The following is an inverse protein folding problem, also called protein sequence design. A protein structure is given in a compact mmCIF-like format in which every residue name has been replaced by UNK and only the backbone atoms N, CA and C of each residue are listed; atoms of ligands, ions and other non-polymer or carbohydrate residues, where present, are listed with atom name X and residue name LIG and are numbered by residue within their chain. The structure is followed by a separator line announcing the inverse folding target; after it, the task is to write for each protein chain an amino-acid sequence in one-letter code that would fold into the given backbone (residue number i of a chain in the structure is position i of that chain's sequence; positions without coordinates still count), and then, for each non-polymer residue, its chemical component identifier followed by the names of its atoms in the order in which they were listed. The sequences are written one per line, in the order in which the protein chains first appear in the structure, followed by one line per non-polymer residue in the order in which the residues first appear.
data_IF_293603867887
#
_entry.id   IF_293603867887
#
_cell.length_a   1.000
_cell.length_b   1.000
_cell.length_c   1.000
_cell.angle_alpha   90.00
_cell.angle_beta   90.00
_cell.angle_gamma   90.00
#
_symmetry.space_group_name_H-M   'P 1'
#
loop_
_entity.id
_entity.type
_entity.pdbx_description
1 polymer ?
#
# COMPACT_ATOMS: atom_id res chain seq x y z
N UNK A 1 -49.89 10.21 -96.35
CA UNK A 1 -50.17 11.69 -96.52
C UNK A 1 -49.98 12.43 -95.52
N UNK A 2 -49.40 13.75 -95.71
CA UNK A 2 -49.20 14.94 -95.04
C UNK A 2 -48.37 15.06 -93.33
N UNK A 3 -48.22 15.51 -92.50
CA UNK A 3 -46.71 16.58 -92.85
C UNK A 3 -46.66 17.10 -91.63
N UNK A 4 -44.97 17.95 -91.41
CA UNK A 4 -44.62 18.96 -90.77
C UNK A 4 -44.37 18.91 -89.48
N UNK A 5 -43.37 18.79 -88.29
CA UNK A 5 -42.80 20.23 -88.04
C UNK A 5 -43.23 20.89 -87.22
N UNK A 6 -42.67 21.79 -86.42
CA UNK A 6 -41.98 22.69 -85.44
C UNK A 6 -42.38 22.91 -83.42
N UNK A 7 -41.24 23.63 -83.02
CA UNK A 7 -41.67 24.09 -82.42
C UNK A 7 -41.11 24.07 -80.95
N UNK A 8 -39.75 24.82 -80.46
CA UNK A 8 -39.88 25.86 -79.43
C UNK A 8 -39.21 25.13 -78.14
N UNK A 9 -37.97 25.27 -77.24
CA UNK A 9 -36.93 26.81 -77.18
C UNK A 9 -36.73 26.48 -75.87
N UNK A 10 -35.51 27.09 -75.40
CA UNK A 10 -35.40 27.75 -74.37
C UNK A 10 -33.84 27.22 -73.76
N UNK A 11 -33.08 28.91 -73.59
CA UNK A 11 -31.72 29.22 -73.54
C UNK A 11 -31.11 28.68 -71.74
N UNK A 12 -30.45 27.73 -71.49
CA UNK A 12 -29.49 27.77 -69.93
C UNK A 12 -28.31 29.24 -70.24
N UNK A 13 -28.52 29.35 -68.62
CA UNK A 13 -27.78 30.83 -68.50
C UNK A 13 -26.32 30.18 -68.23
N UNK A 14 -24.96 30.59 -67.89
CA UNK A 14 -23.85 30.24 -67.53
C UNK A 14 -23.35 31.77 -65.90
N UNK A 15 -23.49 30.52 -64.94
CA UNK A 15 -23.27 30.92 -63.45
C UNK A 15 -21.61 30.37 -63.27
N UNK A 16 -20.33 31.61 -63.15
CA UNK A 16 -19.80 31.20 -62.78
C UNK A 16 -19.63 30.98 -60.76
N UNK A 17 -18.85 29.81 -60.57
CA UNK A 17 -18.50 30.12 -59.15
C UNK A 17 -17.21 30.09 -59.02
N UNK A 18 -16.65 30.42 -57.63
CA UNK A 18 -15.22 30.50 -57.16
C UNK A 18 -14.64 29.01 -56.61
N UNK A 19 -13.63 28.76 -57.40
CA UNK A 19 -12.59 28.02 -57.06
C UNK A 19 -11.68 28.96 -55.99
N UNK A 20 -11.25 29.02 -54.96
CA UNK A 20 -9.97 29.56 -54.59
C UNK A 20 -9.58 29.25 -53.16
N UNK A 21 -10.17 28.60 -52.23
CA UNK A 21 -10.07 28.35 -50.66
C UNK A 21 -10.32 27.31 -50.23
N UNK A 22 -10.14 25.96 -50.74
CA UNK A 22 -10.28 24.85 -50.19
C UNK A 22 -8.66 24.35 -50.83
N UNK A 23 -8.44 24.61 -51.83
CA UNK A 23 -6.70 24.16 -52.18
C UNK A 23 -5.79 25.09 -51.65
N UNK A 24 -6.24 25.89 -50.55
CA UNK A 24 -5.00 26.31 -49.35
C UNK A 24 -4.69 26.19 -48.59
N UNK A 25 -5.75 25.27 -48.05
CA UNK A 25 -5.82 24.43 -46.62
C UNK A 25 -5.10 23.01 -46.58
N UNK A 26 -5.48 22.73 -47.90
CA UNK A 26 -5.10 21.43 -47.84
C UNK A 26 -3.69 21.40 -48.72
N UNK A 27 -2.93 22.32 -49.38
CA UNK A 27 -1.73 22.70 -49.42
C UNK A 27 -1.21 23.19 -48.82
N UNK A 28 -1.31 24.16 -47.28
CA UNK A 28 -0.55 24.57 -46.04
C UNK A 28 -0.54 22.85 -44.56
N UNK A 29 -1.77 22.08 -45.17
CA UNK A 29 -1.57 20.88 -44.43
C UNK A 29 -0.36 20.21 -44.96
N UNK A 30 -0.17 20.05 -46.12
CA UNK A 30 0.61 19.26 -47.11
C UNK A 30 1.96 20.26 -47.22
N UNK A 31 2.13 21.27 -47.25
CA UNK A 31 3.45 22.03 -47.06
C UNK A 31 4.14 21.26 -45.78
N UNK A 32 3.49 21.26 -44.19
CA UNK A 32 4.06 21.13 -43.88
C UNK A 32 4.21 19.25 -43.41
N UNK A 33 3.84 18.48 -44.02
CA UNK A 33 4.15 17.42 -44.60
C UNK A 33 5.67 16.86 -44.95
N UNK A 34 6.20 17.90 -45.81
CA UNK A 34 7.57 17.29 -47.09
C UNK A 34 8.58 18.08 -45.97
N UNK A 35 8.67 17.79 -44.66
CA UNK A 35 10.02 18.18 -44.07
C UNK A 35 11.00 16.76 -43.62
N UNK A 36 10.46 15.28 -44.37
CA UNK A 36 11.35 14.60 -44.16
C UNK A 36 11.04 13.55 -45.65
N UNK A 37 12.05 12.80 -45.74
CA UNK A 37 11.76 11.64 -47.04
C UNK A 37 11.27 10.32 -46.53
N UNK A 38 10.34 9.76 -47.37
CA UNK A 38 9.22 8.90 -47.30
C UNK A 38 9.86 7.73 -46.53
N UNK A 39 10.89 7.36 -46.44
CA UNK A 39 11.25 6.10 -46.06
C UNK A 39 11.66 7.01 -44.17
N UNK A 40 12.21 7.92 -44.17
CA UNK A 40 12.47 8.43 -42.67
C UNK A 40 11.15 8.86 -41.94
N UNK A 41 10.20 8.99 -42.61
CA UNK A 41 8.31 9.22 -42.36
C UNK A 41 7.79 8.01 -41.55
N UNK A 42 8.20 6.83 -42.69
CA UNK A 42 7.84 5.32 -42.16
C UNK A 42 8.50 5.59 -40.73
N UNK A 43 10.04 5.16 -40.71
CA UNK A 43 10.89 4.87 -39.86
C UNK A 43 10.11 5.91 -38.49
N UNK A 44 9.96 7.07 -38.18
CA UNK A 44 9.40 7.64 -37.12
C UNK A 44 8.12 7.11 -36.89
N UNK A 45 7.44 6.86 -38.10
CA UNK A 45 5.77 6.65 -37.53
C UNK A 45 6.41 5.00 -36.31
N UNK A 46 6.90 4.28 -36.91
CA UNK A 46 7.09 2.80 -36.57
C UNK A 46 7.79 3.16 -35.01
N UNK A 47 8.94 3.72 -34.75
CA UNK A 47 9.77 3.98 -33.39
C UNK A 47 8.54 4.81 -32.71
N UNK A 48 7.73 5.38 -32.93
CA UNK A 48 6.51 6.50 -32.40
C UNK A 48 5.44 5.57 -32.10
N UNK A 49 5.11 4.80 -32.55
CA UNK A 49 4.27 3.31 -32.32
C UNK A 49 5.03 2.55 -31.20
N UNK A 50 6.01 1.73 -31.62
CA UNK A 50 6.58 1.32 -30.55
C UNK A 50 6.64 1.62 -29.08
N UNK A 51 7.22 3.52 -29.36
CA UNK A 51 7.42 3.91 -27.63
C UNK A 51 5.90 4.15 -26.81
N UNK A 52 4.75 4.12 -27.90
CA UNK A 52 3.69 4.20 -27.34
C UNK A 52 2.83 3.62 -27.02
N UNK A 53 3.53 1.89 -27.86
CA UNK A 53 3.21 0.38 -26.91
C UNK A 53 4.04 0.09 -25.73
N UNK A 54 5.01 0.81 -25.47
CA UNK A 54 5.59 0.26 -24.66
C UNK A 54 4.96 1.45 -23.15
N UNK A 55 4.48 2.42 -23.23
CA UNK A 55 4.25 3.13 -22.46
C UNK A 55 2.80 2.98 -22.15
N UNK A 56 2.40 2.55 -22.56
CA UNK A 56 0.48 1.73 -22.99
C UNK A 56 0.93 0.60 -22.20
N UNK A 57 1.27 -0.56 -22.16
CA UNK A 57 1.43 -1.60 -21.93
C UNK A 57 2.50 -1.52 -20.97
N UNK A 58 4.04 -1.62 -21.27
CA UNK A 58 5.24 -2.05 -20.72
C UNK A 58 5.19 -0.95 -19.39
N UNK A 59 4.95 0.13 -19.31
CA UNK A 59 5.15 0.99 -18.27
C UNK A 59 3.61 1.92 -18.36
N UNK A 60 2.97 1.64 -18.32
CA UNK A 60 1.73 2.49 -18.13
C UNK A 60 1.17 2.74 -16.77
N UNK A 61 0.62 3.86 -17.07
CA UNK A 61 0.00 4.75 -15.47
C UNK A 61 -0.80 3.48 -14.23
N UNK A 62 -1.19 2.78 -15.14
CA UNK A 62 -2.28 1.46 -14.37
C UNK A 62 -1.22 0.82 -13.71
N UNK A 63 -0.16 0.27 -13.84
CA UNK A 63 0.73 -0.40 -13.86
C UNK A 63 1.59 -0.07 -12.58
N UNK A 64 2.00 1.29 -13.17
CA UNK A 64 2.48 2.27 -12.05
C UNK A 64 2.23 2.53 -10.55
N UNK A 65 0.42 2.49 -10.57
CA UNK A 65 -0.40 2.75 -9.43
C UNK A 65 -0.41 1.75 -9.29
N UNK A 66 -0.36 0.40 -9.61
CA UNK A 66 -0.34 -0.64 -8.68
C UNK A 66 0.83 -0.98 -7.87
N UNK A 67 1.84 -0.45 -8.59
CA UNK A 67 3.21 -0.95 -8.09
C UNK A 67 3.61 0.09 -6.71
N UNK A 68 2.89 0.97 -7.22
CA UNK A 68 3.29 1.98 -5.84
C UNK A 68 2.34 1.44 -4.58
N UNK A 69 0.93 1.10 -4.75
CA UNK A 69 -0.09 0.59 -3.85
C UNK A 69 0.74 -0.41 -3.27
N UNK A 70 1.14 -1.45 -3.89
CA UNK A 70 2.22 -2.29 -3.62
C UNK A 70 3.22 -2.24 -2.82
N UNK A 71 3.91 -0.98 -2.71
CA UNK A 71 5.19 -0.31 -2.09
C UNK A 71 4.42 -0.09 -1.20
N UNK A 72 3.67 0.58 -0.96
CA UNK A 72 2.88 1.24 0.19
C UNK A 72 2.39 -0.28 0.96
N UNK A 73 2.24 -0.60 0.64
CA UNK A 73 1.56 -2.00 1.46
C UNK A 73 2.61 -2.90 1.71
N UNK A 74 3.92 -2.97 1.58
CA UNK A 74 5.13 -3.50 1.88
C UNK A 74 6.03 -2.69 2.33
N UNK A 75 5.60 -1.96 2.82
CA UNK A 75 6.25 -0.15 3.86
C UNK A 75 5.17 -0.58 5.16
N UNK A 76 4.02 -1.20 4.94
CA UNK A 76 3.60 -1.48 6.52
C UNK A 76 3.45 -2.90 6.81
N UNK A 77 3.69 -3.62 5.86
CA UNK A 77 4.19 -5.41 6.16
C UNK A 77 4.70 -5.26 7.72
N UNK A 78 4.88 -6.17 8.38
CA UNK A 78 5.68 -7.08 9.19
C UNK A 78 6.43 -8.47 8.76
N UNK A 79 7.85 -8.06 8.89
CA UNK A 79 8.59 -8.69 8.70
C UNK A 79 9.41 -10.13 9.31
N UNK A 80 9.23 -11.27 9.08
CA UNK A 80 9.44 -12.42 10.09
C UNK A 80 10.98 -13.25 9.68
N UNK A 81 11.61 -13.62 10.68
CA UNK A 81 12.60 -15.38 10.23
C UNK A 81 11.87 -16.28 10.37
N UNK A 82 11.84 -16.71 9.41
CA UNK A 82 11.35 -18.46 9.11
C UNK A 82 13.04 -19.38 8.91
N UNK A 83 12.50 -20.32 9.70
CA UNK A 83 13.68 -21.36 10.06
C UNK A 83 13.39 -22.60 9.22
N UNK A 84 13.72 -23.05 7.93
CA UNK A 84 13.06 -23.91 7.31
C UNK A 84 14.71 -25.01 7.33
N UNK A 85 14.24 -26.56 7.85
CA UNK A 85 15.19 -27.48 6.85
C UNK A 85 15.73 -27.41 5.97
N UNK A 86 17.03 -27.90 5.24
CA UNK A 86 17.77 -27.10 4.21
C UNK A 86 17.07 -28.62 2.64
N UNK A 87 16.60 -29.25 3.52
CA UNK A 87 15.97 -30.58 2.39
C UNK A 87 14.17 -30.37 2.26
N UNK A 88 14.17 -29.24 2.57
CA UNK A 88 12.15 -29.09 2.50
C UNK A 88 12.02 -27.85 1.53
N UNK A 89 11.74 -28.50 0.42
CA UNK A 89 11.40 -27.05 -0.75
C UNK A 89 10.12 -25.93 0.10
N UNK A 90 10.30 -24.74 -0.88
CA UNK A 90 9.53 -24.06 -0.28
C UNK A 90 8.59 -24.00 -0.80
N UNK A 91 7.44 -24.29 0.42
CA UNK A 91 5.49 -24.71 0.34
C UNK A 91 5.79 -25.98 0.54
N UNK A 92 6.51 -26.84 1.11
CA UNK A 92 6.34 -28.27 1.54
C UNK A 92 5.75 -28.29 3.62
N UNK A 93 4.16 -28.63 3.59
CA UNK A 93 3.64 -28.59 4.97
C UNK A 93 4.45 -30.09 5.56
N UNK A 94 5.24 -30.56 5.95
CA UNK A 94 5.43 -31.61 6.91
C UNK A 94 5.44 -31.43 8.10
N UNK A 95 4.81 -31.45 8.83
CA UNK A 95 4.19 -30.94 10.21
C UNK A 95 5.58 -31.91 11.25
N UNK A 96 6.24 -32.43 10.66
CA UNK A 96 7.35 -33.22 11.86
C UNK A 96 8.35 -32.81 12.21
N UNK A 97 8.69 -31.97 12.42
CA UNK A 97 9.47 -30.79 12.64
C UNK A 97 8.79 -29.61 13.33
N UNK A 98 8.29 -29.46 14.92
CA UNK A 98 7.98 -28.21 15.21
C UNK A 98 9.47 -27.24 15.19
N UNK A 99 8.47 -26.32 14.50
CA UNK A 99 9.01 -24.63 14.94
C UNK A 99 9.95 -24.52 16.04
N UNK A 100 9.24 -25.04 17.13
CA UNK A 100 9.43 -24.73 18.41
C UNK A 100 10.90 -25.45 19.02
N UNK A 101 11.29 -26.36 18.39
CA UNK A 101 12.09 -27.37 18.89
C UNK A 101 13.49 -26.75 18.34
N UNK A 102 13.26 -26.36 17.03
CA UNK A 102 14.64 -25.71 16.09
C UNK A 102 15.56 -24.43 16.66
N UNK A 103 14.07 -23.87 17.14
CA UNK A 103 14.58 -22.86 18.07
C UNK A 103 15.47 -22.84 19.18
N UNK A 104 15.11 -24.13 19.76
CA UNK A 104 15.94 -24.61 21.36
C UNK A 104 17.32 -24.85 20.96
N UNK A 105 17.61 -25.35 19.52
CA UNK A 105 19.20 -25.28 19.13
C UNK A 105 19.72 -24.21 18.65
N UNK A 106 19.16 -23.28 18.13
CA UNK A 106 19.96 -22.12 18.16
C UNK A 106 20.26 -21.13 19.35
N UNK A 107 21.93 -20.84 19.05
CA UNK A 107 21.73 -19.46 19.91
C UNK A 107 21.91 -18.51 20.17
N UNK A 108 20.90 -17.79 21.14
CA UNK A 108 20.02 -16.71 20.95
C UNK A 108 21.06 -15.55 20.67
N UNK A 109 22.27 -15.32 20.96
CA UNK A 109 23.09 -14.52 20.69
C UNK A 109 23.43 -14.13 18.95
N UNK A 110 23.57 -15.32 18.66
CA UNK A 110 23.53 -15.67 16.81
C UNK A 110 22.19 -15.41 16.47
N UNK A 111 21.42 -15.81 17.23
CA UNK A 111 19.98 -15.15 16.44
C UNK A 111 19.56 -13.87 16.68
N UNK A 112 19.94 -12.57 17.62
CA UNK A 112 19.68 -11.46 17.78
C UNK A 112 19.90 -10.89 16.87
N UNK A 113 21.73 -11.06 16.24
CA UNK A 113 22.41 -10.68 15.76
C UNK A 113 21.63 -10.89 14.23
N UNK A 114 21.27 -12.49 13.88
CA UNK A 114 20.51 -12.57 12.49
C UNK A 114 19.27 -11.65 12.41
N UNK A 115 18.28 -11.14 13.32
CA UNK A 115 17.49 -10.13 13.46
C UNK A 115 18.04 -8.97 13.01
N UNK A 116 19.44 -8.59 13.34
CA UNK A 116 19.61 -7.24 12.99
C UNK A 116 20.13 -7.13 11.49
N UNK A 117 20.73 -8.72 11.03
CA UNK A 117 20.66 -8.56 9.57
C UNK A 117 19.82 -8.03 8.79
N UNK A 118 18.84 -9.01 9.17
CA UNK A 118 17.34 -9.41 8.45
C UNK A 118 17.03 -7.83 8.54
N UNK A 119 17.05 -7.22 9.60
CA UNK A 119 16.26 -5.60 9.84
C UNK A 119 17.18 -4.89 8.80
N UNK A 120 18.31 -4.77 8.37
CA UNK A 120 18.53 -4.27 7.54
C UNK A 120 18.94 -4.51 6.13
N UNK A 121 18.58 -5.82 6.04
CA UNK A 121 17.84 -6.49 4.53
C UNK A 121 16.87 -5.83 4.50
N UNK A 122 15.84 -5.95 5.28
CA UNK A 122 14.32 -5.54 4.63
C UNK A 122 14.50 -3.72 4.88
N UNK A 123 15.06 -3.31 4.98
CA UNK A 123 15.44 -1.56 5.24
C UNK A 123 15.97 -1.35 3.73
N UNK A 124 16.69 -2.02 3.91
CA UNK A 124 17.76 -1.82 2.11
C UNK A 124 16.89 -1.99 1.05
N UNK A 125 16.15 -3.79 1.30
CA UNK A 125 15.09 -3.93 0.30
C UNK A 125 14.29 -3.06 -0.07
N UNK A 126 13.39 -1.90 0.94
CA UNK A 126 12.14 -1.31 0.82
C UNK A 126 12.88 0.10 0.55
N UNK A 127 14.19 0.40 0.38
CA UNK A 127 14.49 1.74 -0.05
C UNK A 127 14.76 1.21 -1.58
N UNK A 128 16.11 0.54 -1.67
CA UNK A 128 16.01 0.09 -3.22
C UNK A 128 14.48 -0.20 -4.18
N UNK A 129 13.95 -1.08 -3.46
CA UNK A 129 12.69 -0.97 -4.41
C UNK A 129 11.50 0.72 -4.69
N UNK A 130 11.86 1.27 -3.95
CA UNK A 130 11.28 2.64 -3.59
C UNK A 130 11.66 3.67 -4.73
N UNK A 131 13.41 3.66 -4.76
CA UNK A 131 14.07 4.18 -5.67
C UNK A 131 13.89 3.85 -7.24
N UNK A 132 13.73 2.10 -7.09
CA UNK A 132 13.55 1.64 -8.72
C UNK A 132 12.27 2.27 -9.15
N UNK A 133 11.41 2.37 -8.54
CA UNK A 133 9.85 2.95 -8.63
C UNK A 133 9.81 4.27 -9.45
N UNK A 134 10.57 5.20 -8.33
CA UNK A 134 10.87 6.52 -9.07
C UNK A 134 12.00 6.60 -10.39
N UNK A 135 12.51 5.89 -10.41
CA UNK A 135 13.09 5.55 -11.89
C UNK A 135 12.30 5.22 -12.94
N UNK A 136 11.37 4.19 -12.69
CA UNK A 136 10.57 4.11 -13.48
C UNK A 136 9.54 5.43 -13.57
N UNK A 137 9.00 6.05 -12.96
CA UNK A 137 8.08 6.94 -12.89
C UNK A 137 8.78 8.14 -13.82
N UNK A 138 10.22 8.37 -13.14
CA UNK A 138 10.64 9.15 -14.13
C UNK A 138 11.00 9.05 -15.42
N UNK A 139 11.73 7.79 -16.11
CA UNK A 139 11.65 7.37 -17.51
C UNK A 139 10.88 7.27 -17.79
N UNK A 140 8.97 6.95 -17.19
CA UNK A 140 8.45 6.95 -17.97
C UNK A 140 7.42 9.00 -18.27
N UNK A 141 8.39 9.91 -18.23
CA UNK A 141 7.46 11.01 -17.93
C UNK A 141 8.70 11.94 -18.98
N UNK A 142 9.67 11.22 -18.92
CA UNK A 142 11.08 11.61 -19.77
C UNK A 142 10.39 11.02 -21.44
N UNK A 143 10.12 9.88 -21.57
CA UNK A 143 9.81 9.13 -22.86
C UNK A 143 8.32 10.06 -23.02
N UNK A 144 7.25 10.00 -22.42
CA UNK A 144 6.21 10.74 -22.47
C UNK A 144 6.20 12.06 -23.20
N UNK A 145 7.66 13.22 -22.68
CA UNK A 145 7.74 14.00 -23.27
C UNK A 145 8.45 14.10 -24.46
N UNK A 146 9.19 13.11 -25.11
CA UNK A 146 9.84 12.78 -26.23
C UNK A 146 8.30 12.57 -27.29
N UNK A 147 7.14 11.63 -26.77
CA UNK A 147 6.24 11.93 -27.81
C UNK A 147 5.04 13.52 -28.21
N UNK A 148 5.32 14.18 -27.14
CA UNK A 148 4.62 15.52 -27.43
C UNK A 148 5.41 16.41 -27.99
N UNK A 149 6.77 16.20 -28.68
CA UNK A 149 7.68 16.75 -29.41
C UNK A 149 6.87 16.63 -30.74
N UNK A 150 6.45 18.25 -31.41
CA UNK A 150 6.28 18.02 -32.61
C UNK A 150 7.46 17.92 -33.67
N UNK A 151 8.64 18.16 -33.65
CA UNK A 151 9.58 17.70 -34.33
C UNK A 151 9.71 16.65 -34.64
N UNK A 152 9.93 15.70 -35.77
CA UNK A 152 10.26 14.13 -35.89
C UNK A 152 11.77 13.85 -35.78
N UNK A 153 12.61 15.36 -36.30
CA UNK A 153 14.37 15.18 -36.71
C UNK A 153 15.12 14.51 -35.72
N UNK A 154 14.82 15.50 -34.14
CA UNK A 154 15.60 14.89 -33.28
C UNK A 154 15.39 14.17 -32.64
N UNK A 155 14.28 13.60 -32.67
CA UNK A 155 13.23 12.34 -31.83
C UNK A 155 14.02 11.25 -33.19
N UNK A 156 14.57 11.44 -34.69
CA UNK A 156 15.25 9.71 -35.48
C UNK A 156 16.32 10.00 -35.10
N UNK A 157 17.24 10.93 -34.92
CA UNK A 157 18.41 10.92 -34.40
C UNK A 157 18.94 10.64 -33.34
N UNK A 158 18.62 10.97 -32.06
CA UNK A 158 18.41 10.52 -30.70
C UNK A 158 17.81 9.26 -30.32
N UNK A 159 16.96 8.07 -31.82
CA UNK A 159 16.66 6.90 -31.37
C UNK A 159 17.62 6.05 -30.45
N UNK A 160 18.94 5.93 -30.89
CA UNK A 160 19.45 4.92 -30.19
C UNK A 160 19.61 5.05 -28.83
N UNK A 161 19.39 6.30 -28.39
CA UNK A 161 19.40 6.90 -26.82
C UNK A 161 17.97 6.14 -26.18
N UNK A 162 16.83 6.28 -27.18
CA UNK A 162 15.01 6.21 -26.53
C UNK A 162 15.69 4.55 -26.52
N UNK A 163 16.26 3.50 -27.65
CA UNK A 163 15.85 2.11 -27.54
C UNK A 163 16.70 1.48 -26.36
N UNK A 164 18.05 2.10 -25.81
CA UNK A 164 19.11 1.78 -24.51
C UNK A 164 17.98 2.47 -23.76
N UNK A 165 17.64 3.50 -23.31
CA UNK A 165 16.33 4.07 -22.59
C UNK A 165 15.19 2.49 -22.24
N UNK A 166 14.75 2.88 -23.24
CA UNK A 166 13.38 1.67 -23.40
C UNK A 166 14.12 0.39 -22.71
N UNK A 167 14.91 -0.18 -22.67
CA UNK A 167 15.72 -1.82 -22.39
C UNK A 167 16.17 -1.63 -20.59
N UNK A 168 16.80 -0.16 -20.62
CA UNK A 168 17.25 0.00 -18.98
C UNK A 168 15.97 -0.08 -18.27
N UNK A 169 15.30 0.56 -18.74
CA UNK A 169 13.57 0.90 -17.48
C UNK A 169 12.98 -0.68 -17.65
N UNK A 170 13.02 -1.32 -18.76
CA UNK A 170 12.42 -2.92 -18.80
C UNK A 170 13.51 -3.92 -17.94
N UNK A 171 14.80 -3.25 -17.62
CA UNK A 171 15.54 -4.11 -16.49
C UNK A 171 15.37 -3.50 -15.21
N UNK A 172 15.01 -2.37 -15.05
CA UNK A 172 14.99 -1.79 -13.84
C UNK A 172 13.52 -2.27 -13.50
N UNK A 173 12.58 -2.54 -14.61
CA UNK A 173 11.09 -3.03 -13.98
C UNK A 173 11.28 -4.62 -13.78
N UNK A 174 12.04 -5.55 -14.63
CA UNK A 174 12.43 -6.86 -14.02
C UNK A 174 13.21 -6.94 -12.49
N UNK A 175 14.38 -5.81 -12.31
CA UNK A 175 14.95 -5.78 -10.95
C UNK A 175 13.54 -5.49 -9.97
N UNK A 176 13.01 -4.60 -9.85
CA UNK A 176 11.71 -4.00 -9.07
C UNK A 176 10.74 -5.18 -8.86
N UNK A 177 10.72 -6.33 -9.68
CA UNK A 177 9.91 -7.72 -9.59
C UNK A 177 10.88 -8.44 -9.17
N UNK A 178 11.96 -8.50 -9.27
CA UNK A 178 12.39 -10.00 -8.81
C UNK A 178 12.33 -9.28 -6.96
N UNK A 179 13.10 -8.37 -6.52
CA UNK A 179 13.55 -7.66 -5.44
C UNK A 179 11.73 -7.46 -4.55
N UNK A 180 10.47 -7.73 -5.26
CA UNK A 180 8.99 -7.82 -4.34
C UNK A 180 8.94 -8.65 -3.63
N UNK A 181 9.22 -9.85 -3.32
CA UNK A 181 9.62 -11.15 -2.78
C UNK A 181 10.83 -10.97 -1.93
N UNK A 182 10.69 -10.73 -0.49
CA UNK A 182 11.82 -11.03 0.13
C UNK A 182 12.28 -12.45 0.04
N UNK A 183 13.89 -11.95 0.21
CA UNK A 183 14.87 -12.71 -0.06
C UNK A 183 15.11 -14.15 1.10
N UNK A 184 16.63 -14.81 0.52
CA UNK A 184 16.94 -15.79 1.63
C UNK A 184 17.92 -14.78 2.43
N UNK A 185 18.10 -14.56 3.78
CA UNK A 185 19.41 -14.34 4.62
C UNK A 185 20.26 -15.29 4.38
N UNK A 186 21.03 -14.63 3.86
CA UNK A 186 23.00 -14.77 4.29
C UNK A 186 23.09 -15.53 5.38
N UNK A 187 23.67 -16.58 6.13
CA UNK A 187 24.04 -17.28 7.04
C UNK A 187 25.76 -17.34 7.12
N UNK A 188 26.57 -16.16 7.29
CA UNK A 188 27.62 -16.38 7.42
C UNK A 188 28.17 -17.28 8.40
N UNK A 189 27.89 -17.89 9.75
CA UNK A 189 28.36 -18.44 10.92
C UNK A 189 27.02 -19.35 11.26
N UNK A 190 27.23 -20.74 11.80
CA UNK A 190 26.76 -21.73 12.22
C UNK A 190 25.70 -21.33 13.01
N UNK A 191 24.47 -21.16 13.48
CA UNK A 191 23.92 -20.65 13.93
C UNK A 191 23.01 -21.42 15.19
N UNK A 192 23.37 -22.63 14.95
CA UNK A 192 23.16 -23.54 15.67
C UNK A 192 24.17 -24.01 16.87
N UNK A 193 24.81 -23.96 18.36
CA UNK A 193 25.56 -24.04 19.13
C UNK A 193 25.73 -25.93 18.92
N UNK A 194 27.70 -26.08 18.87
CA UNK A 194 28.06 -27.53 18.51
C UNK A 194 28.12 -27.69 20.26
N UNK A 195 26.51 -28.49 20.44
CA UNK A 195 26.17 -29.76 21.79
C UNK A 195 26.10 -31.00 21.41
N UNK A 196 27.16 -31.51 21.79
CA UNK A 196 27.49 -32.95 21.08
C UNK A 196 26.87 -33.76 20.59
N UNK A 197 27.72 -34.06 19.38
CA UNK A 197 27.57 -35.41 18.81
C UNK A 197 26.46 -35.88 18.04
N UNK A 198 25.61 -35.06 17.71
CA UNK A 198 23.65 -35.84 16.99
C UNK A 198 23.85 -34.99 15.56
N UNK A 199 24.07 -35.20 14.45
CA UNK A 199 23.10 -34.72 13.11
C UNK A 199 23.09 -33.19 13.49
N UNK A 200 23.88 -32.38 13.41
CA UNK A 200 23.16 -31.12 13.48
C UNK A 200 22.42 -30.82 12.15
N UNK A 201 21.00 -29.93 12.43
CA UNK A 201 20.38 -29.82 11.05
C UNK A 201 20.36 -28.54 10.47
N UNK A 202 20.75 -28.98 9.29
CA UNK A 202 20.65 -28.08 7.91
C UNK A 202 19.74 -27.16 7.83
N UNK A 203 19.71 -26.10 8.43
CA UNK A 203 18.86 -24.93 8.61
C UNK A 203 18.86 -23.87 7.35
N UNK A 204 18.26 -23.14 6.65
CA UNK A 204 18.16 -21.90 6.10
C UNK A 204 17.06 -21.05 6.79
N UNK A 205 17.57 -19.87 6.78
CA UNK A 205 16.62 -18.46 7.33
C UNK A 205 16.07 -18.02 6.15
N UNK A 206 15.12 -17.43 5.96
CA UNK A 206 13.69 -16.60 4.53
C UNK A 206 13.50 -15.72 6.09
N UNK A 207 13.26 -14.57 5.23
CA UNK A 207 12.34 -13.01 5.33
C UNK A 207 11.19 -13.54 4.88
N UNK A 208 9.97 -13.59 6.02
CA UNK A 208 8.90 -13.79 5.38
C UNK A 208 8.22 -12.30 5.51
N UNK A 209 6.82 -12.24 4.90
CA UNK A 209 6.29 -10.66 5.09
C UNK A 209 4.45 -11.50 5.75
N UNK A 210 4.54 -10.60 6.44
CA UNK A 210 2.48 -10.59 6.93
C UNK A 210 2.32 -9.67 6.56
N UNK A 211 1.14 -9.25 5.77
CA UNK A 211 -0.16 -8.28 5.47
C UNK A 211 0.02 -6.99 6.78
N UNK A 212 -0.43 -6.22 6.89
CA UNK A 212 -0.53 -5.01 7.77
C UNK A 212 -1.69 -5.31 8.73
N UNK A 213 -2.21 -5.23 9.91
CA UNK A 213 -3.02 -4.94 10.52
C UNK A 213 -3.68 -3.65 10.56
N UNK A 214 -5.28 -3.93 10.17
CA UNK A 214 -5.75 -2.90 9.66
C UNK A 214 -6.93 -2.94 10.85
N UNK A 215 -7.66 -1.46 11.44
CA UNK A 215 -8.65 -1.35 11.50
C UNK A 215 -10.04 -1.52 11.06
N UNK A 216 -11.05 -2.16 10.92
CA UNK A 216 -12.19 -2.10 10.52
C UNK A 216 -12.93 -0.82 11.06
N UNK A 217 -12.33 0.57 10.09
CA UNK A 217 -13.49 1.67 10.57
C UNK A 217 -14.91 1.66 10.25
N UNK A 218 -15.47 0.68 9.93
CA UNK A 218 -16.63 0.78 9.93
C UNK A 218 -17.77 -0.24 11.24
N UNK A 219 -16.57 -1.34 11.72
CA UNK A 219 -17.20 -2.04 12.49
C UNK A 219 -16.74 -1.85 13.74
N UNK A 220 -16.01 -0.91 13.81
CA UNK A 220 -15.74 -0.24 15.53
C UNK A 220 -16.50 0.69 15.86
N UNK A 221 -16.94 0.53 17.01
CA UNK A 221 -17.69 2.06 17.40
C UNK A 221 -17.73 2.19 18.81
N UNK A 222 -17.63 3.36 19.24
CA UNK A 222 -17.89 3.32 20.74
C UNK A 222 -18.72 4.41 21.06
N UNK A 223 -19.52 3.66 22.17
CA UNK A 223 -20.67 3.42 23.44
C UNK A 223 -19.99 4.70 24.59
N UNK A 224 -21.35 4.73 25.26
CA UNK A 224 -20.72 5.77 26.12
C UNK A 224 -19.79 5.70 26.87
N UNK A 225 -19.28 4.26 27.34
CA UNK A 225 -18.10 3.63 28.50
C UNK A 225 -17.45 2.81 28.19
N UNK A 226 -17.17 2.24 26.86
CA UNK A 226 -16.46 1.34 26.42
C UNK A 226 -16.73 1.43 24.93
N UNK A 227 -16.27 0.71 23.80
CA UNK A 227 -15.80 0.43 22.86
C UNK A 227 -15.71 -0.77 22.15
N UNK A 228 -16.63 -0.71 21.06
CA UNK A 228 -15.91 -2.57 20.32
C UNK A 228 -14.96 -2.12 19.59
N UNK A 229 -13.73 -3.06 18.94
CA UNK A 229 -12.78 -2.43 18.19
C UNK A 229 -12.83 -4.31 17.07
N UNK A 230 -12.81 -3.66 15.82
CA UNK A 230 -12.44 -4.86 14.94
C UNK A 230 -11.31 -4.29 14.15
N UNK A 231 -10.64 -5.39 13.84
CA UNK A 231 -9.46 -5.48 12.86
C UNK A 231 -9.71 -6.36 12.10
N UNK A 232 -8.82 -6.58 10.85
CA UNK A 232 -7.98 -7.40 10.08
C UNK A 232 -7.17 -7.58 9.54
N UNK A 233 -6.19 -8.52 8.97
CA UNK A 233 -4.94 -8.70 8.28
C UNK A 233 -5.85 -9.31 6.92
N UNK A 234 -5.55 -8.96 5.72
CA UNK A 234 -5.60 -9.10 4.69
C UNK A 234 -5.81 -10.51 3.70
N UNK A 235 -4.80 -11.12 4.18
CA UNK A 235 -4.25 -12.09 4.03
C UNK A 235 -5.09 -13.32 5.42
N UNK A 236 -5.90 -14.16 5.36
CA UNK A 236 -6.25 -15.30 6.55
C UNK A 236 -4.95 -15.74 7.18
N UNK A 237 -4.64 -15.96 8.28
CA UNK A 237 -3.90 -16.32 8.97
C UNK A 237 -3.73 -17.75 9.05
N UNK A 238 -2.88 -18.40 8.65
CA UNK A 238 -2.61 -19.54 9.02
C UNK A 238 -2.29 -20.35 10.01
N UNK A 239 -1.82 -19.29 11.37
CA UNK A 239 -1.98 -19.42 12.70
C UNK A 239 -2.69 -18.75 13.13
N UNK A 240 -2.96 -18.89 15.01
CA UNK A 240 -3.05 -17.86 15.11
C UNK A 240 -2.36 -17.47 16.01
N UNK A 241 -2.70 -15.53 15.60
CA UNK A 241 -1.64 -14.59 15.91
C UNK A 241 -1.96 -13.84 17.11
N UNK A 242 -0.89 -13.19 17.72
CA UNK A 242 -1.49 -12.56 18.79
C UNK A 242 -0.94 -10.49 18.28
N UNK A 243 -1.89 -9.75 19.27
CA UNK A 243 -2.09 -8.56 18.68
C UNK A 243 -1.68 -7.78 19.93
N UNK A 244 -1.18 -6.67 19.74
CA UNK A 244 -1.04 -5.72 21.09
C UNK A 244 -2.18 -4.67 20.47
N UNK A 245 -3.04 -4.17 21.79
CA UNK A 245 -3.97 -3.28 21.46
C UNK A 245 -3.77 -1.89 22.37
N UNK A 246 -3.23 -0.89 21.87
CA UNK A 246 -3.14 0.31 23.05
C UNK A 246 -4.07 1.45 22.70
N UNK A 247 -4.67 2.16 23.94
CA UNK A 247 -5.57 3.19 23.60
C UNK A 247 -5.28 4.38 25.00
N UNK A 248 -5.67 5.38 24.16
CA UNK A 248 -4.92 6.59 25.13
C UNK A 248 -5.83 7.65 25.00
N UNK A 249 -7.00 8.46 25.89
CA UNK A 249 -7.45 9.54 26.33
C UNK A 249 -6.26 10.83 25.61
N UNK A 250 -6.82 11.15 24.43
CA UNK A 250 -5.87 12.36 23.65
C UNK A 250 -6.15 13.46 24.44
N UNK A 251 -7.05 14.06 25.05
CA UNK A 251 -7.21 15.14 25.84
C UNK A 251 -7.47 15.26 27.59
N UNK A 252 -6.45 15.00 28.36
CA UNK A 252 -6.67 14.24 29.74
C UNK A 252 -6.66 16.15 30.19
N UNK A 253 -8.28 16.17 30.99
CA UNK A 253 -7.89 17.54 31.73
C UNK A 253 -7.83 17.44 33.36
N UNK A 254 -8.38 16.11 33.77
CA UNK A 254 -7.30 16.21 35.13
C UNK A 254 -6.62 14.56 35.36
N UNK A 255 -5.90 15.35 36.67
CA UNK A 255 -4.52 14.14 37.22
C UNK A 255 -5.12 12.76 36.56
N UNK A 256 -6.22 11.99 37.33
CA UNK A 256 -7.25 11.18 37.03
C UNK A 256 -7.44 10.79 35.49
N UNK A 257 -7.76 11.48 34.79
CA UNK A 257 -7.41 11.26 33.13
C UNK A 257 -6.55 10.99 32.41
N UNK A 258 -5.27 11.43 33.47
CA UNK A 258 -3.95 11.01 32.53
C UNK A 258 -3.35 9.35 32.62
N UNK A 259 -4.46 8.94 33.65
CA UNK A 259 -4.24 7.43 33.78
C UNK A 259 -5.09 6.82 32.92
N UNK A 260 -6.01 7.05 32.38
CA UNK A 260 -6.88 6.69 30.91
C UNK A 260 -6.01 6.36 29.73
N UNK A 261 -5.21 5.05 29.74
CA UNK A 261 -4.38 4.41 28.52
C UNK A 261 -4.51 2.95 29.47
N UNK A 262 -3.88 2.12 28.41
CA UNK A 262 -3.54 0.87 28.33
C UNK A 262 -3.25 0.01 27.36
N UNK A 263 -2.33 -1.02 27.49
CA UNK A 263 -1.81 -1.89 26.75
C UNK A 263 -2.34 -3.17 26.95
N UNK A 264 -2.92 -4.02 25.99
CA UNK A 264 -3.35 -5.00 26.15
C UNK A 264 -3.46 -6.06 24.69
N UNK A 265 -2.45 -7.54 25.56
CA UNK A 265 -2.00 -8.44 24.48
C UNK A 265 -3.46 -8.96 24.15
N UNK A 266 -3.80 -8.94 22.41
CA UNK A 266 -5.22 -10.00 22.21
C UNK A 266 -4.91 -11.14 21.25
N UNK A 267 -5.62 -11.97 21.57
CA UNK A 267 -5.15 -13.16 20.34
C UNK A 267 -6.52 -13.21 19.38
N UNK A 268 -7.33 -12.43 19.37
CA UNK A 268 -8.45 -12.16 18.08
C UNK A 268 -8.17 -11.11 17.32
N UNK A 269 -9.16 -11.00 16.98
CA UNK A 269 -9.49 -9.91 15.41
C UNK A 269 -10.56 -8.64 16.29
N UNK A 270 -11.15 -8.97 17.09
CA UNK A 270 -11.72 -7.81 18.01
C UNK A 270 -12.10 -7.48 19.47
N UNK A 271 -12.00 -7.01 20.19
CA UNK A 271 -11.53 -6.41 21.34
C UNK A 271 -12.46 -5.21 21.99
N UNK A 272 -13.14 -5.26 23.39
CA UNK A 272 -14.07 -4.64 23.32
C UNK A 272 -13.11 -3.74 24.71
N UNK A 273 -13.46 -3.14 24.37
CA UNK A 273 -12.43 -2.09 25.97
C UNK A 273 -13.29 -0.94 26.65
N UNK A 274 -13.52 -1.51 28.12
CA UNK A 274 -14.54 -1.24 29.16
C UNK A 274 -13.90 0.13 29.84
N UNK A 275 -14.69 0.33 30.57
CA UNK A 275 -14.39 1.72 31.70
C UNK A 275 -14.25 3.01 30.91
N UNK A 276 -14.46 2.85 29.67
CA UNK A 276 -13.26 4.37 29.25
C UNK A 276 -14.32 5.93 29.67
N UNK A 277 -13.88 6.49 29.65
CA UNK A 277 -14.72 7.98 30.27
C UNK A 277 -15.60 8.15 29.16
N UNK A 278 -17.01 8.86 29.75
CA UNK A 278 -17.83 9.22 28.62
C UNK A 278 -17.64 10.70 28.13
N UNK A 279 -18.07 10.87 27.03
CA UNK A 279 -17.58 12.22 25.97
C UNK A 279 -16.20 12.94 25.93
N UNK A 280 -15.61 11.62 25.53
CA UNK A 280 -14.20 11.68 25.29
C UNK A 280 -13.76 11.20 24.22
N UNK A 281 -12.43 11.60 23.60
CA UNK A 281 -11.57 11.54 22.74
C UNK A 281 -10.35 10.31 22.69
N UNK A 282 -10.78 9.32 22.27
CA UNK A 282 -9.54 7.99 22.60
C UNK A 282 -8.49 7.62 21.24
N UNK A 283 -7.76 7.51 21.41
CA UNK A 283 -6.94 7.37 19.98
C UNK A 283 -6.77 5.61 20.92
N UNK A 284 -7.09 4.82 19.66
CA UNK A 284 -6.71 3.55 19.78
C UNK A 284 -5.81 3.04 18.34
N UNK A 285 -4.83 1.89 19.18
CA UNK A 285 -4.29 1.18 18.02
C UNK A 285 -3.37 0.31 17.99
N UNK A 286 -3.11 -0.63 16.88
CA UNK A 286 -3.14 -2.13 16.78
C UNK A 286 -2.07 -2.41 15.88
N UNK A 287 -1.05 -3.54 16.18
CA UNK A 287 0.00 -3.91 15.45
C UNK A 287 -0.17 -5.28 16.31
N UNK A 288 0.74 -6.19 14.99
CA UNK A 288 0.96 -7.44 16.06
C UNK A 288 2.23 -7.70 17.50
N UNK A 289 1.52 -8.52 18.22
CA UNK A 289 2.67 -8.78 19.75
C UNK A 289 3.57 -8.66 18.89
N UNK A 290 5.30 -8.49 19.47
CA UNK A 290 6.41 -8.76 19.87
C UNK A 290 6.67 -10.09 19.60
N UNK A 291 7.06 -11.01 18.49
CA UNK A 291 7.24 -11.92 18.09
C UNK A 291 8.55 -12.59 18.62
N UNK A 292 9.54 -13.45 19.11
CA UNK A 292 10.86 -13.99 18.73
C UNK A 292 11.38 -13.65 17.39
N UNK A 293 10.93 -14.41 16.50
CA UNK A 293 11.12 -14.46 15.28
C UNK A 293 10.84 -12.59 14.10
N UNK A 294 9.74 -12.00 15.24
CA UNK A 294 10.02 -10.49 14.42
C UNK A 294 10.97 -9.63 14.28
N UNK A 295 11.45 -9.32 13.16
CA UNK A 295 12.39 -8.62 12.77
C UNK A 295 12.40 -7.44 12.17
N UNK A 296 11.10 -6.87 11.91
CA UNK A 296 10.96 -5.52 10.86
C UNK A 296 9.35 -4.97 11.14
N UNK A 297 9.08 -3.92 12.08
CA UNK A 297 7.45 -3.57 12.17
C UNK A 297 7.22 -2.30 12.32
N UNK A 298 7.35 -1.27 11.48
CA UNK A 298 7.30 0.15 11.48
C UNK A 298 5.82 0.19 11.80
N UNK A 299 5.19 -0.48 11.23
CA UNK A 299 3.30 -0.29 11.30
C UNK A 299 2.73 -0.20 12.41
N UNK A 300 1.73 0.01 12.79
CA UNK A 300 0.75 0.70 13.55
C UNK A 300 -0.58 0.99 13.32
N UNK A 301 -2.02 0.46 12.93
CA UNK A 301 -2.86 1.31 12.27
C UNK A 301 -3.48 1.87 13.67
N UNK A 302 -3.91 3.00 13.45
CA UNK A 302 -4.69 3.90 14.06
C UNK A 302 -5.91 4.44 14.52
N UNK A 303 -6.73 4.02 15.07
CA UNK A 303 -8.10 4.72 15.14
C UNK A 303 -8.72 5.48 16.48
N UNK A 304 -9.56 6.97 15.91
CA UNK A 304 -9.63 8.03 17.01
C UNK A 304 -11.39 7.60 17.12
N UNK A 305 -11.84 7.51 18.12
CA UNK A 305 -12.71 7.35 18.26
C UNK A 305 -13.94 7.91 19.92
N UNK A 306 -14.83 8.74 19.55
CA UNK A 306 -15.57 9.68 20.20
C UNK A 306 -16.77 8.92 21.41
N UNK A 307 -16.44 8.72 22.84
CA UNK A 307 -17.28 8.30 23.75
C UNK A 307 -18.48 8.76 23.91
N UNK A 308 -19.55 8.68 23.48
CA UNK A 308 -21.23 8.79 24.06
C UNK A 308 -21.11 9.42 25.45
N UNK A 309 -21.77 11.06 24.82
CA UNK A 309 -22.33 11.75 26.62
C UNK A 309 -22.80 10.11 27.47
N UNK A 310 -22.43 10.45 29.01
CA UNK A 310 -23.16 9.79 29.95
C UNK A 310 -24.52 10.73 29.95
N UNK A 311 -25.88 9.35 30.59
CA UNK A 311 -26.75 9.99 31.05
C UNK A 311 -26.71 11.74 31.41
N UNK A 312 -27.69 12.66 31.64
CA UNK A 312 -27.37 13.86 32.37
C UNK A 312 -27.74 13.30 33.86
N UNK A 313 -26.39 13.93 34.83
CA UNK A 313 -26.69 14.02 36.12
C UNK A 313 -27.95 14.27 36.35
N UNK A 314 -28.84 13.41 36.80
CA UNK A 314 -30.28 13.65 37.78
C UNK A 314 -29.91 14.44 38.58
N UNK A 315 -31.20 15.39 39.00
CA UNK A 315 -31.01 16.21 40.50
C UNK A 315 -30.74 15.70 41.28
N UNK A 316 -29.40 15.77 42.10
CA UNK A 316 -29.31 15.01 43.39
C UNK A 316 -30.53 15.47 44.28
N UNK A 317 -30.66 13.85 44.43
CA UNK A 317 -32.44 14.45 45.72
C UNK A 317 -31.54 15.27 46.79
N UNK A 318 -32.44 16.43 46.81
CA UNK A 318 -32.21 17.64 47.55
C UNK A 318 -32.08 16.86 48.82
N UNK A 319 -31.10 17.20 49.88
CA UNK A 319 -31.36 16.65 51.31
C UNK A 319 -32.92 17.16 51.73
N UNK A 320 -34.09 15.81 51.98
CA UNK A 320 -35.12 15.94 52.41
C UNK A 320 -34.90 16.53 54.03
N UNK A 321 -35.23 17.73 54.13
CA UNK A 321 -34.90 18.17 55.76
C UNK A 321 -35.53 17.26 56.22
N UNK A 322 -34.82 17.08 57.87
CA UNK A 322 -35.69 16.09 59.02
C UNK A 322 -36.55 16.97 59.34
N UNK A 323 -37.82 16.49 59.69
CA UNK A 323 -38.67 16.50 60.20
C UNK A 323 -38.20 16.61 61.94
N UNK A 324 -38.37 17.58 62.40
CA UNK A 324 -38.08 18.18 64.05
C UNK A 324 -38.16 16.66 64.83
N UNK A 325 -37.39 16.09 66.06
CA UNK A 325 -37.62 15.65 67.11
C UNK A 325 -38.49 16.46 68.02
N UNK A 326 -40.12 15.79 68.40
CA UNK A 326 -40.57 16.91 69.50
C UNK A 326 -39.20 16.46 70.67
N UNK A 327 -39.40 17.74 71.92
CA UNK A 327 -38.65 17.67 72.98
C UNK A 327 -38.92 16.76 73.77
N UNK A 328 -38.29 15.92 74.80
CA UNK A 328 -39.06 15.78 75.90
C UNK A 328 -39.07 16.85 76.73
N UNK A 329 -40.57 16.73 77.94
CA UNK A 329 -40.07 17.51 79.24
C UNK A 329 -40.49 16.90 80.33
N UNK A 330 -39.58 16.61 81.45
CA UNK A 330 -39.68 15.67 82.52
C UNK A 330 -40.36 16.07 83.38
N UNK A 331 -40.84 15.65 84.47
CA UNK A 331 -41.29 15.77 85.43
C UNK A 331 -42.20 16.70 85.79
N UNK A 332 -43.19 16.33 87.10
CA UNK A 332 -42.97 16.05 88.45
C UNK A 332 -44.53 15.25 88.93
N UNK A 333 -44.28 14.33 89.75
CA UNK A 333 -45.21 14.01 91.34
C UNK A 333 -46.39 13.04 90.64
#
# INVERSE_FOLDING_TARGET
MNFQVTGLGRDEVKMDSPQSFLDQEEAEEAEDQQLLEPAAWRAYTERRTALREFLTADLSPHLLKRHHARMDLLRKCSYYIEILPKHLALGDQNPLVLPGTMFQLIDPWKFQRMKKVGTAQTKIQLLLLADLLEQLDRGRAELDALLQSPDPRPFLAGWGLVAQRLAELSAVMDGFLAMMVPGRLHIKHRLVSDIGATKIPHIRLILSTKTPVLFDRKGSVAHQDWASLRWFVTTQPAAPEQFELRFKLLDPRTQQERSQCGIIPVAACSFDVHDLLPNRCYRFTVKRAESYALVYEPWRDSLTLHTRPGPPEGPSPGRLGKPGLPLTTLSER
#
